data_IF_102439807372
#
_entry.id   IF_102439807372
#
_cell.length_a   1.000
_cell.length_b   1.000
_cell.length_c   1.000
_cell.angle_alpha   90.00
_cell.angle_beta   90.00
_cell.angle_gamma   90.00
#
_symmetry.space_group_name_H-M   'P 1'
#
loop_
_entity.id
_entity.type
_entity.pdbx_description
1 polymer ?
#
# COMPACT_ATOMS: atom_id res chain seq x y z
N UNK A 1 0.81 -0.53 7.10
CA UNK A 1 0.41 -2.32 7.26
C UNK A 1 0.31 -2.87 5.76
N UNK A 2 2.05 -2.48 5.41
CA UNK A 2 2.44 -3.89 4.27
C UNK A 2 1.33 -4.08 3.11
N UNK A 3 0.25 -3.10 2.79
CA UNK A 3 -0.76 -3.54 1.36
C UNK A 3 -0.41 -2.96 0.24
N UNK A 4 0.63 -1.78 0.40
CA UNK A 4 0.92 -0.91 -0.87
C UNK A 4 2.83 -1.25 -1.15
N UNK A 5 3.61 -2.48 -0.48
CA UNK A 5 4.59 -2.46 -0.22
C UNK A 5 4.96 -3.79 -1.46
N UNK A 6 6.08 -4.03 -1.56
CA UNK A 6 6.45 -5.24 -2.85
C UNK A 6 6.29 -6.38 -2.05
N UNK A 7 5.65 -7.45 -2.95
CA UNK A 7 5.34 -8.92 -2.66
C UNK A 7 3.88 -8.67 -2.57
N UNK A 8 3.43 -10.14 -1.59
CA UNK A 8 1.91 -10.16 -0.76
C UNK A 8 1.37 -9.59 -0.30
N UNK A 9 0.42 -8.89 -0.34
CA UNK A 9 -0.44 -8.61 1.21
C UNK A 9 0.07 -9.31 2.34
N UNK A 10 -0.16 -8.83 3.51
CA UNK A 10 0.02 -9.71 4.64
C UNK A 10 -1.10 -10.22 5.26
N UNK A 11 -1.45 -11.70 5.06
CA UNK A 11 -2.90 -12.62 5.35
C UNK A 11 -3.35 -11.68 5.93
N UNK A 12 -2.94 -11.55 7.34
CA UNK A 12 -3.81 -10.71 8.52
C UNK A 12 -4.31 -9.59 7.73
N UNK A 13 -4.02 -8.40 6.50
CA UNK A 13 -4.41 -6.98 6.38
C UNK A 13 -6.23 -6.81 6.34
N UNK A 14 -6.68 -6.28 7.12
CA UNK A 14 -8.00 -6.17 7.09
C UNK A 14 -8.93 -5.51 5.65
N UNK A 15 -8.25 -5.01 4.73
CA UNK A 15 -8.82 -4.99 3.32
C UNK A 15 -9.33 -6.06 2.74
N UNK A 16 -10.45 -5.82 1.89
CA UNK A 16 -10.70 -6.78 1.46
C UNK A 16 -10.15 -7.23 0.12
N UNK A 17 -10.51 -8.44 -0.41
CA UNK A 17 -9.59 -9.31 -1.28
C UNK A 17 -9.33 -8.67 -2.23
N UNK A 18 -10.41 -8.27 -3.40
CA UNK A 18 -10.44 -6.72 -4.35
C UNK A 18 -9.30 -6.28 -4.21
N UNK A 19 -9.25 -5.22 -3.25
CA UNK A 19 -8.07 -4.21 -2.80
C UNK A 19 -6.46 -4.97 -2.63
N UNK A 20 -6.17 -6.12 -2.07
CA UNK A 20 -5.01 -7.05 -2.00
C UNK A 20 -4.52 -7.42 -3.06
N UNK A 21 -5.52 -7.96 -4.01
CA UNK A 21 -5.07 -8.18 -5.31
C UNK A 21 -4.63 -6.98 -5.99
N UNK A 22 -5.95 -5.81 -6.11
CA UNK A 22 -5.10 -4.67 -6.66
C UNK A 22 -3.66 -4.87 -6.04
N UNK A 23 -3.92 -4.04 -5.02
CA UNK A 23 -2.04 -3.69 -4.58
C UNK A 23 -1.13 -5.04 -5.48
N UNK A 24 -1.19 -6.16 -4.68
CA UNK A 24 -0.46 -6.86 -5.30
C UNK A 24 -0.33 -6.73 -6.92
N UNK A 25 -0.67 -7.02 -8.06
CA UNK A 25 -0.73 -6.24 -8.99
C UNK A 25 -0.28 -5.09 -9.21
N UNK A 26 -1.03 -4.18 -8.67
CA UNK A 26 0.42 -2.70 -8.61
C UNK A 26 1.49 -2.81 -8.26
N UNK A 27 1.45 -3.40 -7.23
CA UNK A 27 3.44 -3.67 -6.60
C UNK A 27 3.79 -4.39 -7.55
N UNK A 28 3.60 -5.56 -8.32
CA UNK A 28 4.34 -6.01 -9.53
C UNK A 28 4.53 -5.11 -10.56
N UNK A 29 3.22 -4.11 -11.08
CA UNK A 29 3.40 -3.36 -12.35
C UNK A 29 4.58 -2.32 -11.96
N UNK A 30 4.64 -1.97 -10.99
CA UNK A 30 5.46 -0.51 -10.21
C UNK A 30 6.75 -1.84 -11.04
N UNK A 31 7.20 -2.54 -9.81
CA UNK A 31 8.38 -3.64 -10.17
C UNK A 31 8.56 -3.57 -11.57
N UNK A 32 7.90 -4.12 -12.30
CA UNK A 32 8.20 -4.34 -13.85
C UNK A 32 8.80 -3.53 -15.05
N UNK A 33 8.29 -1.97 -13.92
CA UNK A 33 8.79 -0.73 -14.84
C UNK A 33 10.19 -0.16 -13.98
N UNK A 34 10.66 -1.01 -13.49
CA UNK A 34 11.78 -0.72 -12.57
C UNK A 34 11.43 0.69 -11.71
N UNK A 35 10.08 0.26 -11.16
CA UNK A 35 10.14 1.32 -9.81
C UNK A 35 9.13 0.39 -8.59
N UNK A 36 9.24 0.99 -7.66
CA UNK A 36 8.30 0.83 -6.09
C UNK A 36 7.13 1.49 -5.81
N UNK A 37 6.37 0.44 -5.45
CA UNK A 37 4.96 1.01 -5.53
C UNK A 37 5.13 1.89 -3.82
N UNK A 38 5.41 1.00 -2.76
CA UNK A 38 5.85 1.91 -1.98
C UNK A 38 6.57 3.51 -1.34
N UNK A 39 7.45 3.35 -2.46
CA UNK A 39 7.96 4.98 -3.03
C UNK A 39 6.91 5.67 -3.09
N UNK A 40 5.88 4.85 -4.99
CA UNK A 40 5.46 6.12 -5.02
C UNK A 40 4.10 6.70 -4.01
N UNK A 41 3.46 5.71 -3.24
CA UNK A 41 2.35 6.02 -1.93
C UNK A 41 2.92 7.20 -1.35
N UNK A 42 4.34 6.54 -0.63
CA UNK A 42 4.56 7.80 -0.19
C UNK A 42 5.14 9.02 -0.77
N UNK A 43 5.23 9.18 -2.08
CA UNK A 43 5.47 10.67 -2.40
C UNK A 43 3.86 11.12 -2.77
N UNK A 44 3.16 9.79 -3.19
CA UNK A 44 1.66 10.60 -3.67
C UNK A 44 0.64 11.01 -1.97
N UNK A 45 1.06 10.36 -1.15
CA UNK A 45 0.43 11.06 0.08
C UNK A 45 1.64 12.45 0.99
N UNK A 46 2.80 12.40 0.84
CA UNK A 46 2.91 13.57 1.19
C UNK A 46 3.25 14.63 0.08
N UNK A 47 2.49 14.24 -1.16
CA UNK A 47 2.34 15.45 -2.28
C UNK A 47 0.90 16.06 -2.14
N UNK A 48 -0.33 15.27 -1.32
CA UNK A 48 -1.79 15.84 -0.76
C UNK A 48 -1.60 16.96 -0.50
N UNK A 49 -2.58 17.77 -0.72
CA UNK A 49 -2.68 19.23 -0.38
C UNK A 49 -3.97 19.11 0.33
N UNK A 50 -3.66 19.71 1.64
CA UNK A 50 -4.09 19.91 2.93
C UNK A 50 -3.95 19.48 3.33
N UNK A 51 -3.38 17.86 3.72
CA UNK A 51 -2.97 17.37 4.73
C UNK A 51 -1.16 18.11 5.46
N UNK A 52 -1.76 18.56 7.06
CA UNK A 52 -0.43 18.57 7.60
C UNK A 52 0.62 17.89 7.82
N UNK A 53 -0.36 16.86 8.47
CA UNK A 53 0.68 15.61 9.11
C UNK A 53 0.67 14.37 8.57
N UNK A 54 1.93 13.99 8.38
CA UNK A 54 2.17 12.21 7.75
C UNK A 54 2.49 11.60 8.33
N UNK A 55 1.94 10.48 9.17
CA UNK A 55 2.31 9.33 10.15
C UNK A 55 2.53 8.48 9.15
N UNK A 56 3.87 8.17 9.17
CA UNK A 56 4.54 6.89 8.97
C UNK A 56 5.37 5.90 9.90
N UNK A 57 5.22 4.46 10.18
CA UNK A 57 5.56 3.20 10.93
C UNK A 57 6.66 2.53 10.32
N UNK A 58 7.25 2.06 10.98
CA UNK A 58 8.52 0.95 10.31
C UNK A 58 8.73 0.26 11.55
N UNK A 59 9.07 -0.66 11.38
CA UNK A 59 10.02 -1.63 12.39
C UNK A 59 11.46 -1.93 12.09
N UNK A 60 11.63 -1.52 10.72
CA UNK A 60 13.17 -1.47 10.23
C UNK A 60 13.57 -0.13 9.74
N UNK A 61 14.51 0.30 10.49
CA UNK A 61 15.09 1.39 10.51
C UNK A 61 15.93 1.84 8.72
N UNK A 62 15.75 0.63 8.22
CA UNK A 62 16.32 1.03 6.23
C UNK A 62 14.89 1.27 5.47
N UNK A 63 14.00 0.66 5.98
CA UNK A 63 12.44 0.74 5.01
C UNK A 63 12.21 2.40 5.91
N UNK A 64 12.31 2.76 7.02
CA UNK A 64 12.22 3.95 7.17
C UNK A 64 13.27 5.23 6.78
N UNK A 65 14.64 4.90 6.28
CA UNK A 65 15.12 6.00 5.28
C UNK A 65 14.60 5.87 4.30
N UNK A 66 14.51 4.59 3.42
CA UNK A 66 13.91 4.97 2.04
C UNK A 66 12.53 5.98 1.93
N UNK A 67 11.94 5.73 2.91
CA UNK A 67 10.66 5.96 3.33
C UNK A 67 11.09 8.30 3.40
N UNK A 68 11.77 8.25 4.06
CA UNK A 68 12.41 9.79 4.42
C UNK A 68 13.17 10.24 2.73
N UNK A 69 13.40 8.98 2.02
CA UNK A 69 14.46 9.61 0.88
C UNK A 69 13.09 9.59 -0.27
N UNK A 70 12.09 8.84 -0.35
CA UNK A 70 10.89 9.21 -1.14
C UNK A 70 10.26 10.65 -0.98
N UNK A 71 10.25 11.31 0.02
CA UNK A 71 9.17 12.32 1.14
C UNK A 71 10.49 13.57 0.06
N UNK A 72 11.93 13.47 0.59
CA UNK A 72 13.01 14.43 0.53
C UNK A 72 13.13 14.60 -0.85
N UNK A 73 12.44 13.46 -1.68
CA UNK A 73 12.96 13.90 -3.18
C UNK A 73 11.97 13.84 -4.29
N UNK A 74 12.34 15.01 -5.06
CA UNK A 74 11.37 15.35 -6.62
C UNK A 74 11.44 14.13 -6.74
N UNK A 75 9.69 13.51 -7.20
CA UNK A 75 9.96 12.35 -8.33
C UNK A 75 10.14 12.86 -9.28
N UNK A 76 10.12 11.94 -10.07
CA UNK A 76 10.90 12.16 -11.58
C UNK A 76 9.71 12.17 -12.62
N UNK A 77 10.04 12.48 -14.10
CA UNK A 77 8.66 12.22 -14.63
C UNK A 77 7.85 10.80 -15.11
N UNK A 78 8.69 9.23 -14.80
CA UNK A 78 8.46 7.99 -14.55
C UNK A 78 7.93 7.85 -13.49
N UNK A 79 8.12 8.31 -12.59
CA UNK A 79 7.44 8.28 -11.32
C UNK A 79 6.22 8.79 -11.30
N UNK A 80 6.16 9.65 -11.35
CA UNK A 80 4.60 10.91 -12.06
C UNK A 80 3.97 9.60 -12.75
N UNK A 81 4.13 9.39 -14.01
CA UNK A 81 3.51 8.74 -14.65
C UNK A 81 2.92 7.59 -14.19
N UNK A 82 4.20 6.71 -13.47
CA UNK A 82 3.28 5.36 -12.90
C UNK A 82 2.53 5.28 -12.28
N UNK A 83 3.30 6.74 -11.12
CA UNK A 83 1.49 6.74 -10.00
C UNK A 83 0.45 7.42 -10.71
N UNK A 84 0.80 7.80 -11.63
CA UNK A 84 -1.36 7.95 -12.05
C UNK A 84 -1.25 6.64 -12.67
N UNK A 85 -0.45 5.83 -13.80
CA UNK A 85 -0.64 4.45 -14.27
C UNK A 85 -1.51 3.64 -12.97
N UNK A 86 -1.31 3.59 -12.26
CA UNK A 86 -1.21 2.76 -10.97
C UNK A 86 -2.80 3.28 -10.42
N UNK A 87 -3.20 4.39 -10.56
CA UNK A 87 -4.85 4.80 -9.91
C UNK A 87 -5.27 4.36 -10.61
N UNK A 88 -4.99 4.66 -12.04
CA UNK A 88 -6.64 4.37 -13.25
C UNK A 88 -6.30 2.86 -13.56
N UNK A 89 -5.23 1.88 -13.56
CA UNK A 89 -5.77 0.93 -13.48
C UNK A 89 -6.25 0.40 -12.76
N UNK A 90 -5.72 0.50 -11.30
CA UNK A 90 -5.79 -0.47 -10.43
C UNK A 90 -6.61 0.03 -9.20
N UNK A 91 -6.89 1.10 -8.25
CA UNK A 91 -7.55 1.97 -7.42
C UNK A 91 -8.83 2.13 -7.74
N UNK A 92 -9.01 2.90 -9.26
CA UNK A 92 -10.06 3.84 -9.21
C UNK A 92 -11.16 2.64 -9.98
N UNK A 93 -10.75 2.05 -9.88
CA UNK A 93 -11.69 0.74 -10.86
C UNK A 93 -12.56 -0.32 -9.51
N UNK A 94 -11.97 -0.19 -8.18
CA UNK A 94 -12.22 -0.91 -7.13
C UNK A 94 -13.49 -0.32 -6.83
N UNK A 95 -14.75 -1.38 -6.67
CA UNK A 95 -16.32 -1.50 -5.98
C UNK A 95 -15.94 -0.71 -5.17
N UNK A 96 -15.20 -0.94 -4.12
CA UNK A 96 -14.93 -0.03 -2.91
C UNK A 96 -13.50 0.08 -2.54
N UNK A 97 -13.41 1.33 -2.15
CA UNK A 97 -12.34 1.98 -2.04
C UNK A 97 -11.61 2.31 -0.29
N UNK A 98 -12.95 2.10 0.29
CA UNK A 98 -12.70 1.81 1.79
C UNK A 98 -12.64 0.98 2.52
N UNK A 99 -12.18 1.27 4.03
CA UNK A 99 -11.97 0.02 4.73
C UNK A 99 -13.47 -0.12 5.85
N UNK A 100 -14.56 0.37 5.71
CA UNK A 100 -15.58 0.89 6.62
C UNK A 100 -16.66 -0.81 6.67
N UNK A 101 -17.16 -0.86 7.28
CA UNK A 101 -17.93 -2.15 7.04
C UNK A 101 -17.57 -3.96 7.30
N UNK A 102 -15.83 -3.73 8.25
CA UNK A 102 -15.21 -4.85 8.41
C UNK A 102 -15.39 -4.74 9.70
N UNK A 103 -16.02 -5.52 10.54
CA UNK A 103 -16.26 -5.45 11.78
C UNK A 103 -15.03 -5.91 12.60
N UNK A 104 -14.56 -5.12 13.47
CA UNK A 104 -13.59 -6.25 15.06
C UNK A 104 -13.77 -7.37 15.21
N UNK A 105 -15.32 -7.96 15.19
CA UNK A 105 -15.66 -9.21 15.32
C UNK A 105 -14.78 -10.16 14.10
N UNK A 106 -15.28 -10.04 13.38
CA UNK A 106 -14.81 -10.38 12.06
C UNK A 106 -13.45 -10.56 11.44
N UNK A 107 -12.64 -9.76 11.70
CA UNK A 107 -11.22 -9.43 12.01
C UNK A 107 -10.30 -10.48 13.20
N UNK A 108 -11.12 -9.69 13.95
CA UNK A 108 -10.42 -11.16 15.03
C UNK A 108 -11.11 -12.42 14.89
N UNK A 109 -12.35 -12.81 14.39
CA UNK A 109 -12.06 -14.43 13.76
C UNK A 109 -10.93 -15.46 13.02
N UNK A 110 -10.78 -13.77 11.87
CA UNK A 110 -10.05 -14.33 10.89
C UNK A 110 -8.15 -14.72 11.23
N UNK A 111 -8.17 -13.37 12.40
CA UNK A 111 -6.80 -13.97 12.79
C UNK A 111 -6.53 -15.33 13.74
N UNK A 112 -7.54 -15.91 14.75
CA UNK A 112 -8.05 -16.84 15.12
C UNK A 112 -8.12 -17.74 14.22
N UNK A 113 -8.64 -17.86 13.25
CA UNK A 113 -8.19 -19.43 11.92
C UNK A 113 -6.77 -19.01 11.30
N UNK A 114 -6.28 -17.60 11.20
CA UNK A 114 -4.89 -17.74 10.77
C UNK A 114 -3.45 -18.30 11.85
N UNK A 115 -4.03 -17.77 13.29
CA UNK A 115 -3.03 -18.77 14.37
C UNK A 115 -3.13 -20.19 14.38
N UNK A 116 -4.31 -20.34 14.21
CA UNK A 116 -4.64 -22.17 14.49
C UNK A 116 -4.12 -22.89 13.41
N UNK A 117 -4.17 -22.60 11.85
CA UNK A 117 -3.87 -23.03 10.75
C UNK A 117 -1.83 -23.00 10.93
N UNK A 118 -1.38 -22.61 11.43
CA UNK A 118 0.45 -22.42 11.34
C UNK A 118 0.68 -23.38 12.52
N UNK A 119 0.11 -24.24 13.02
CA UNK A 119 0.43 -25.29 14.02
C UNK A 119 0.54 -26.47 13.09
#
# INVERSE_FOLDING_TARGET
>A
MGLLCEGEPPEWHPAQQEIKDASKLAAKFCKDAGSDLARLAVQFSASTEGVATHLMGSNDSRIFRRNLEAILSTPTAHEVELSQQVQEKFFQKLSKREWEGVSEVEYWEEMRKIQAGKR
#
